data_IF_120841889898
#
_entry.id   IF_120841889898
#
_cell.length_a   1.000
_cell.length_b   1.000
_cell.length_c   1.000
_cell.angle_alpha   90.00
_cell.angle_beta   90.00
_cell.angle_gamma   90.00
#
_symmetry.space_group_name_H-M   'P 1'
#
loop_
_entity.id
_entity.type
_entity.pdbx_description
1 polymer ?
#
# COMPACT_ATOMS: atom_id res chain seq x y z
N UNK A 1 -23.99 -18.06 -34.13
CA UNK A 1 -23.06 -16.72 -34.15
C UNK A 1 -23.66 -16.22 -32.61
N UNK A 2 -25.19 -16.18 -32.81
CA UNK A 2 -25.75 -15.47 -31.44
C UNK A 2 -25.39 -16.40 -29.97
N UNK A 3 -24.81 -17.27 -29.55
CA UNK A 3 -24.41 -18.33 -28.07
C UNK A 3 -22.77 -18.24 -28.11
N UNK A 4 -22.14 -17.33 -29.30
CA UNK A 4 -20.68 -16.98 -28.97
C UNK A 4 -20.32 -16.36 -27.77
N UNK A 5 -21.56 -14.99 -28.25
CA UNK A 5 -21.14 -13.79 -27.68
C UNK A 5 -21.66 -13.85 -26.24
N UNK A 6 -22.52 -14.73 -25.62
CA UNK A 6 -22.95 -14.87 -24.56
C UNK A 6 -22.43 -15.70 -23.40
N UNK A 7 -20.95 -16.41 -23.98
CA UNK A 7 -20.16 -17.15 -23.31
C UNK A 7 -19.07 -15.91 -23.17
N UNK A 8 -18.34 -15.04 -23.93
CA UNK A 8 -17.38 -14.16 -23.77
C UNK A 8 -17.73 -12.92 -22.76
N UNK A 9 -18.93 -12.34 -22.96
CA UNK A 9 -19.55 -11.61 -21.51
C UNK A 9 -19.63 -12.52 -20.32
N UNK A 10 -19.69 -13.98 -20.08
CA UNK A 10 -19.67 -14.76 -18.67
C UNK A 10 -18.15 -14.91 -18.34
N UNK A 11 -17.54 -14.62 -19.06
CA UNK A 11 -16.32 -15.25 -18.88
C UNK A 11 -15.62 -13.59 -18.67
N UNK A 12 -15.65 -12.59 -18.81
CA UNK A 12 -15.37 -11.14 -18.20
C UNK A 12 -15.60 -10.18 -16.61
N UNK A 13 -16.68 -11.43 -16.32
CA UNK A 13 -17.45 -11.50 -14.57
C UNK A 13 -17.04 -11.85 -14.19
N UNK A 14 -15.89 -12.54 -13.97
CA UNK A 14 -15.43 -13.23 -12.80
C UNK A 14 -13.54 -12.84 -12.77
N UNK A 15 -13.05 -11.66 -13.05
CA UNK A 15 -11.76 -11.01 -12.59
C UNK A 15 -12.22 -10.35 -11.25
N UNK A 16 -12.71 -11.01 -10.37
CA UNK A 16 -12.12 -10.51 -8.79
C UNK A 16 -11.67 -9.28 -8.69
N UNK A 17 -12.34 -8.39 -8.44
CA UNK A 17 -11.60 -6.66 -8.28
C UNK A 17 -10.35 -7.41 -7.40
N UNK A 18 -9.40 -7.60 -7.62
CA UNK A 18 -7.81 -7.73 -7.07
C UNK A 18 -7.57 -6.08 -7.26
N UNK A 19 -6.85 -5.90 -6.10
CA UNK A 19 -6.17 -4.77 -5.04
C UNK A 19 -5.69 -4.26 -6.67
N UNK A 20 -5.85 -2.43 -6.79
CA UNK A 20 -6.08 -1.71 -7.69
C UNK A 20 -4.91 -0.79 -7.60
N UNK A 21 -3.62 -1.11 -6.44
CA UNK A 21 -2.28 -1.32 -6.63
C UNK A 21 -1.24 -1.83 -7.93
N UNK A 22 -0.97 -1.23 -8.65
CA UNK A 22 0.01 -1.38 -9.78
C UNK A 22 1.31 -1.71 -9.03
N UNK A 23 1.64 -2.86 -10.47
CA UNK A 23 2.94 -3.87 -10.58
C UNK A 23 4.17 -3.62 -11.10
N UNK A 24 5.10 -3.62 -11.09
CA UNK A 24 5.94 -3.46 -10.11
C UNK A 24 6.23 -2.43 -8.90
N UNK A 25 6.39 -2.74 -8.07
CA UNK A 25 6.28 -1.56 -6.58
C UNK A 25 7.46 -0.28 -6.82
N UNK A 26 7.48 0.09 -6.78
CA UNK A 26 8.72 1.04 -7.06
C UNK A 26 9.33 1.48 -5.48
N UNK A 27 10.57 2.20 -5.31
CA UNK A 27 11.14 2.48 -4.04
C UNK A 27 10.36 3.47 -3.17
N UNK A 28 9.36 4.31 -3.76
CA UNK A 28 8.12 5.00 -3.05
C UNK A 28 7.50 4.64 -2.13
N UNK A 29 6.62 3.58 -3.38
CA UNK A 29 5.55 2.67 -2.43
C UNK A 29 5.84 1.81 -1.38
N UNK A 30 7.61 1.49 -1.64
CA UNK A 30 7.77 -0.11 -0.78
C UNK A 30 8.45 0.83 0.28
N UNK A 31 9.21 1.66 0.56
CA UNK A 31 9.58 2.70 1.69
C UNK A 31 8.22 3.54 2.49
N UNK A 32 7.20 3.35 1.60
CA UNK A 32 5.81 3.83 2.64
C UNK A 32 5.50 2.78 3.37
N UNK A 33 5.61 1.70 2.20
CA UNK A 33 4.64 0.08 3.06
C UNK A 33 5.81 0.28 4.26
N UNK A 34 7.22 0.13 4.38
CA UNK A 34 7.67 -0.50 5.33
C UNK A 34 7.73 0.64 6.56
N UNK A 35 7.44 2.16 6.35
CA UNK A 35 7.90 2.63 7.10
C UNK A 35 6.83 3.26 8.03
N UNK A 36 5.34 2.94 7.30
CA UNK A 36 4.09 2.96 7.56
C UNK A 36 4.06 1.97 8.62
N UNK A 37 4.35 0.69 8.44
CA UNK A 37 4.03 -0.52 9.72
C UNK A 37 5.19 -0.47 10.90
N UNK A 38 6.23 0.33 10.43
CA UNK A 38 7.03 0.80 11.70
C UNK A 38 6.28 1.66 12.56
N UNK A 39 6.05 2.60 11.97
CA UNK A 39 5.21 3.89 12.65
C UNK A 39 3.96 3.31 13.52
N UNK A 40 3.20 2.22 13.09
CA UNK A 40 2.10 1.35 13.69
C UNK A 40 2.21 0.74 14.75
N UNK A 41 3.21 -0.40 14.03
CA UNK A 41 3.88 -1.30 15.83
C UNK A 41 4.61 -0.62 16.47
N UNK A 42 4.94 0.58 16.58
CA UNK A 42 5.86 1.21 17.78
C UNK A 42 6.78 0.12 17.94
N UNK A 43 7.59 -0.39 17.24
CA UNK A 43 8.52 -1.22 18.04
C UNK A 43 9.72 -0.48 18.95
N UNK A 44 10.25 -1.20 19.75
CA UNK A 44 11.61 -0.81 20.05
C UNK A 44 12.62 -0.86 19.33
N UNK A 45 13.48 0.32 19.54
CA UNK A 45 14.65 0.66 18.29
C UNK A 45 15.04 -0.75 18.33
N UNK A 46 15.72 -1.43 18.96
CA UNK A 46 16.70 -2.66 18.53
C UNK A 46 15.67 -3.87 17.62
N UNK A 47 14.58 -4.12 17.88
CA UNK A 47 13.09 -4.76 17.39
C UNK A 47 12.99 -4.18 15.78
N UNK A 48 12.74 -2.85 15.82
CA UNK A 48 12.69 -2.25 14.75
C UNK A 48 13.93 -2.09 13.72
N UNK A 49 15.16 -2.24 13.78
CA UNK A 49 16.20 -2.57 13.54
C UNK A 49 16.26 -4.14 12.66
N UNK A 50 15.98 -4.77 13.39
CA UNK A 50 15.83 -6.69 13.08
C UNK A 50 14.79 -6.34 11.59
N UNK A 51 13.34 -5.78 11.78
CA UNK A 51 12.80 -5.58 10.85
C UNK A 51 12.80 -4.97 9.20
N UNK A 52 13.73 -4.06 9.68
CA UNK A 52 14.08 -3.34 8.31
C UNK A 52 15.50 -4.19 7.42
N UNK A 53 16.05 -4.82 8.62
CA UNK A 53 16.71 -5.96 8.16
C UNK A 53 15.91 -7.25 7.21
N UNK A 54 14.66 -7.07 7.56
CA UNK A 54 14.12 -8.46 7.48
C UNK A 54 14.26 -9.67 7.97
N UNK A 55 14.68 -9.26 9.40
CA UNK A 55 15.15 -10.67 10.40
C UNK A 55 13.93 -10.36 11.35
N UNK A 56 12.96 -11.34 11.54
CA UNK A 56 11.35 -11.59 11.57
C UNK A 56 11.26 -12.34 13.06
N UNK A 57 11.88 -11.84 14.29
CA UNK A 57 11.91 -12.59 15.42
C UNK A 57 10.36 -13.22 15.52
N UNK A 58 9.86 -14.87 15.84
CA UNK A 58 8.48 -15.16 16.55
C UNK A 58 7.57 -14.65 17.43
N UNK A 59 7.26 -13.54 17.52
CA UNK A 59 6.25 -12.90 18.90
C UNK A 59 5.52 -11.95 17.94
N UNK A 60 4.24 -11.94 18.65
CA UNK A 60 2.84 -10.95 18.25
C UNK A 60 2.98 -9.71 17.55
N UNK A 61 3.81 -8.75 18.49
CA UNK A 61 4.50 -8.18 17.05
C UNK A 61 5.03 -8.13 15.86
N UNK A 62 5.92 -8.65 15.85
CA UNK A 62 6.58 -9.26 14.25
C UNK A 62 5.29 -10.03 13.76
N UNK A 63 4.40 -10.71 14.01
CA UNK A 63 3.73 -10.90 13.62
C UNK A 63 2.74 -9.94 12.49
N UNK A 64 2.52 -9.59 12.96
CA UNK A 64 1.35 -7.96 12.71
C UNK A 64 2.70 -7.35 11.99
N UNK A 65 3.46 -6.85 12.29
CA UNK A 65 4.38 -6.26 11.31
C UNK A 65 4.33 -7.34 9.84
N UNK A 66 4.60 -8.47 9.68
CA UNK A 66 4.64 -9.11 8.67
C UNK A 66 3.76 -9.07 7.86
N UNK A 67 2.34 -9.39 8.68
CA UNK A 67 0.84 -8.37 8.07
C UNK A 67 0.73 -7.64 7.20
N UNK A 68 0.56 -6.59 8.11
CA UNK A 68 1.32 -5.10 7.62
C UNK A 68 1.57 -4.77 6.33
N UNK A 69 2.73 -5.49 6.08
CA UNK A 69 4.03 -5.22 5.55
C UNK A 69 3.41 -5.92 4.27
N UNK A 70 3.03 -6.94 4.31
CA UNK A 70 2.15 -7.81 2.81
C UNK A 70 1.07 -6.79 2.31
N UNK A 71 0.29 -6.46 3.67
CA UNK A 71 -1.34 -6.08 2.68
C UNK A 71 -0.44 -4.30 2.29
N UNK A 72 0.47 -3.46 2.49
CA UNK A 72 0.73 -2.17 2.17
C UNK A 72 1.87 -2.18 0.96
N UNK A 73 2.32 -3.40 0.77
CA UNK A 73 3.01 -3.47 -0.81
C UNK A 73 1.57 -4.02 -2.05
N UNK A 74 0.58 -4.26 -1.24
CA UNK A 74 -0.59 -5.06 -2.00
C UNK A 74 -0.76 -6.27 -2.15
N UNK A 75 0.36 -7.18 -1.60
CA UNK A 75 0.78 -8.39 -1.99
C UNK A 75 -0.55 -9.11 -1.27
N UNK A 76 -0.51 -8.73 -0.21
CA UNK A 76 -1.58 -9.97 1.11
C UNK A 76 -3.15 -8.79 1.11
N UNK A 77 -4.31 -9.60 0.65
CA UNK A 77 -5.50 -9.07 0.66
C UNK A 77 -6.37 -9.55 1.79
N UNK A 78 -6.76 -8.78 3.12
CA UNK A 78 -7.09 -8.98 3.64
C UNK A 78 -8.76 -9.37 4.07
N UNK A 79 -9.30 -9.39 3.07
CA UNK A 79 -10.33 -9.46 2.98
C UNK A 79 -10.70 -10.68 2.25
N UNK A 80 -10.11 -11.38 1.17
CA UNK A 80 -9.65 -12.86 0.63
C UNK A 80 -8.92 -13.61 1.49
N UNK A 81 -8.24 -13.25 2.60
CA UNK A 81 -7.03 -13.64 2.99
C UNK A 81 -6.11 -14.37 1.82
N UNK A 82 -5.84 -14.23 0.52
CA UNK A 82 -4.43 -14.95 0.00
C UNK A 82 -3.75 -13.64 -0.66
N UNK A 83 -2.32 -14.27 -0.89
CA UNK A 83 -1.19 -13.95 -1.08
C UNK A 83 -1.93 -13.56 -2.79
N UNK A 84 -1.51 -12.48 -3.18
CA UNK A 84 -1.28 -12.04 -5.29
C UNK A 84 0.24 -12.83 -5.82
N UNK A 85 0.60 -14.08 -5.70
CA UNK A 85 1.69 -14.02 -6.46
C UNK A 85 2.06 -13.83 -7.77
N UNK A 86 1.39 -13.78 -8.54
CA UNK A 86 1.70 -13.08 -9.55
C UNK A 86 2.12 -11.41 -9.54
N UNK A 87 2.13 -10.45 -8.58
CA UNK A 87 2.29 -9.57 -8.29
C UNK A 87 3.92 -9.49 -7.33
N UNK A 88 4.14 -10.78 -6.88
CA UNK A 88 5.37 -11.17 -6.17
C UNK A 88 6.57 -11.32 -7.59
N UNK A 89 6.05 -12.16 -8.53
CA UNK A 89 6.54 -13.08 -9.91
C UNK A 89 7.05 -11.73 -10.84
N UNK A 90 6.13 -10.82 -10.64
CA UNK A 90 6.37 -9.38 -11.52
C UNK A 90 6.78 -8.68 -11.11
N UNK A 91 7.17 -8.42 -9.34
CA UNK A 91 8.19 -7.94 -8.76
C UNK A 91 9.88 -8.35 -9.40
N UNK A 92 9.95 -9.37 -8.59
CA UNK A 92 11.54 -10.19 -8.92
C UNK A 92 11.53 -10.20 -10.73
N UNK A 93 10.93 -10.51 -11.37
CA UNK A 93 11.37 -10.54 -12.72
C UNK A 93 11.52 -8.74 -13.27
N UNK A 94 10.82 -7.88 -13.09
CA UNK A 94 10.59 -6.61 -13.57
C UNK A 94 12.34 -5.75 -12.76
N UNK A 95 13.08 -6.85 -12.01
CA UNK A 95 14.18 -6.18 -11.43
C UNK A 95 14.95 -7.30 -11.88
N UNK A 96 15.38 -8.04 -12.74
CA UNK A 96 16.34 -8.75 -13.07
C UNK A 96 16.38 -10.00 -12.10
N UNK A 97 15.43 -10.20 -11.72
CA UNK A 97 15.10 -11.75 -10.79
C UNK A 97 14.72 -13.11 -11.21
N UNK A 98 15.26 -13.99 -10.93
CA UNK A 98 14.86 -15.06 -11.34
C UNK A 98 13.60 -15.09 -10.40
N UNK A 99 12.60 -15.66 -11.09
CA UNK A 99 10.62 -15.93 -10.53
C UNK A 99 11.07 -17.16 -9.25
N UNK A 100 10.78 -16.61 -7.86
CA UNK A 100 10.81 -17.81 -7.08
C UNK A 100 10.25 -19.09 -6.86
N UNK A 101 11.56 -20.26 -6.82
CA UNK A 101 10.87 -21.70 -7.43
C UNK A 101 9.84 -21.73 -6.53
N UNK A 102 9.71 -21.08 -4.84
CA UNK A 102 8.50 -21.62 -4.13
C UNK A 102 7.09 -20.38 -3.81
N UNK A 103 6.70 -19.51 -4.79
CA UNK A 103 5.93 -19.24 -4.77
C UNK A 103 4.34 -19.87 -4.76
N UNK A 104 4.66 -21.52 -5.04
CA UNK A 104 3.40 -22.29 -4.74
C UNK A 104 3.52 -22.64 -3.49
N UNK A 105 4.10 -22.11 -2.57
CA UNK A 105 3.98 -22.38 -1.17
C UNK A 105 2.81 -21.30 -0.54
N UNK A 106 3.19 -19.88 -1.06
CA UNK A 106 1.85 -18.88 -0.63
C UNK A 106 0.42 -18.96 -1.51
N UNK A 107 0.10 -20.09 -2.12
CA UNK A 107 -1.38 -20.35 -3.05
C UNK A 107 -2.32 -20.88 -1.89
N UNK A 108 -3.07 -20.08 -2.50
CA UNK A 108 -4.76 -20.93 -1.34
C UNK A 108 -4.96 -19.68 -0.45
N UNK A 109 -5.72 -20.04 0.49
CA UNK A 109 -6.41 -19.22 1.47
C UNK A 109 -5.78 -19.34 2.98
N UNK A 110 -4.94 -18.04 3.46
CA UNK A 110 -4.78 -18.28 4.88
C UNK A 110 -5.83 -18.79 6.20
N UNK A 111 -5.56 -19.83 6.15
CA UNK A 111 -6.49 -20.50 7.50
C UNK A 111 -6.55 -19.50 8.50
N UNK A 112 -7.83 -18.94 8.95
CA UNK A 112 -7.56 -17.91 10.22
C UNK A 112 -7.80 -16.63 10.23
N UNK A 113 -7.80 -15.58 11.19
CA UNK A 113 -7.97 -13.96 10.94
C UNK A 113 -7.07 -13.46 11.73
N UNK A 114 -5.91 -14.20 12.19
CA UNK A 114 -4.75 -13.81 13.03
C UNK A 114 -3.65 -12.87 12.16
N UNK A 115 -2.75 -11.83 12.59
CA UNK A 115 -1.34 -11.75 12.31
C UNK A 115 -0.19 -13.20 12.06
N UNK A 116 -0.87 -14.22 12.89
CA UNK A 116 0.34 -15.31 13.55
C UNK A 116 0.18 -15.87 12.47
N UNK A 117 -1.23 -16.44 11.39
CA UNK A 117 -1.49 -16.84 10.63
C UNK A 117 -1.27 -16.83 9.26
N UNK A 118 -0.69 -15.68 9.07
CA UNK A 118 -0.15 -14.88 7.84
C UNK A 118 1.48 -15.36 8.22
N UNK A 119 1.87 -14.44 9.32
CA UNK A 119 3.35 -14.96 9.55
C UNK A 119 3.94 -16.55 9.29
N UNK A 120 3.27 -17.24 9.43
CA UNK A 120 3.31 -18.47 9.49
C UNK A 120 3.51 -19.15 8.19
N UNK A 121 2.42 -18.36 7.13
CA UNK A 121 2.35 -18.99 6.15
C UNK A 121 2.80 -18.32 4.93
N UNK A 122 4.05 -17.00 5.54
CA UNK A 122 4.58 -16.51 4.73
C UNK A 122 6.32 -16.05 4.75
N UNK A 123 6.49 -16.58 6.42
CA UNK A 123 8.13 -16.29 7.08
C UNK A 123 8.89 -17.17 6.22
N UNK A 124 8.61 -19.00 5.61
CA UNK A 124 9.25 -19.17 5.15
C UNK A 124 9.99 -19.03 3.84
N UNK A 125 8.96 -18.16 3.43
CA UNK A 125 9.38 -17.83 1.78
C UNK A 125 10.29 -16.50 2.28
N UNK A 126 10.00 -15.60 2.83
CA UNK A 126 10.85 -14.27 3.26
C UNK A 126 11.87 -15.01 4.02
N UNK A 127 12.44 -16.03 4.61
CA UNK A 127 13.71 -16.26 5.29
C UNK A 127 14.71 -16.63 3.87
N UNK A 128 13.69 -17.77 2.85
CA UNK A 128 14.27 -18.26 1.89
C UNK A 128 15.11 -17.37 0.86
N UNK A 129 13.87 -16.48 0.62
CA UNK A 129 14.50 -15.42 -0.52
C UNK A 129 14.84 -13.83 0.24
N UNK A 130 15.58 -13.98 1.31
CA UNK A 130 15.37 -12.34 2.40
C UNK A 130 16.46 -11.62 1.44
N UNK A 131 17.49 -11.91 0.90
CA UNK A 131 18.32 -10.82 0.03
C UNK A 131 17.66 -10.24 -1.02
N UNK A 132 17.14 -11.26 -2.03
CA UNK A 132 16.33 -10.97 -3.30
C UNK A 132 15.73 -10.51 -3.00
N UNK A 133 14.51 -10.48 -1.96
CA UNK A 133 13.55 -9.75 -1.54
C UNK A 133 13.24 -8.06 -1.70
N UNK A 134 14.56 -8.32 -0.50
CA UNK A 134 14.97 -6.75 -0.03
C UNK A 134 15.72 -6.06 -1.15
N UNK A 135 16.61 -6.85 -2.23
CA UNK A 135 16.29 -6.21 -3.54
C UNK A 135 15.46 -5.80 -4.08
N UNK A 136 14.50 -6.39 -4.87
CA UNK A 136 13.42 -6.78 -5.92
C UNK A 136 12.86 -5.30 -5.16
N UNK A 137 12.17 -5.14 -3.90
CA UNK A 137 11.27 -4.08 -3.30
C UNK A 137 12.74 -2.89 -2.49
N UNK A 138 13.40 -2.97 -2.92
CA UNK A 138 13.86 -1.14 -2.83
C UNK A 138 14.57 -1.56 -1.06
N UNK A 139 14.50 -2.29 -0.25
CA UNK A 139 14.56 -2.66 1.15
C UNK A 139 16.26 -2.47 0.84
N UNK A 140 16.53 -2.09 1.02
CA UNK A 140 18.09 -1.48 0.76
C UNK A 140 18.68 0.13 0.78
N UNK A 141 19.15 0.61 1.47
CA UNK A 141 19.28 2.25 1.35
C UNK A 141 20.33 2.43 -0.25
N UNK A 142 21.06 1.09 -0.55
CA UNK A 142 21.93 1.61 -2.06
C UNK A 142 20.39 1.37 -3.41
N UNK A 143 19.57 0.35 -3.13
CA UNK A 143 18.61 -0.03 -4.01
C UNK A 143 17.41 1.33 -3.98
N UNK A 144 16.83 1.97 -3.13
CA UNK A 144 16.15 3.03 -2.92
C UNK A 144 16.98 4.30 -3.41
N UNK A 145 18.11 4.60 -2.93
CA UNK A 145 18.48 5.87 -3.26
C UNK A 145 18.88 6.14 -4.64
N UNK A 146 19.86 5.06 -5.73
CA UNK A 146 19.66 4.73 -7.08
C UNK A 146 18.61 4.90 -7.65
N UNK A 147 17.46 4.42 -7.17
CA UNK A 147 15.84 4.57 -7.62
C UNK A 147 15.65 6.21 -7.53
N UNK A 148 15.33 6.69 -6.21
CA UNK A 148 15.05 7.95 -5.95
C UNK A 148 16.30 8.75 -7.39
N UNK A 149 17.37 8.85 -7.39
CA UNK A 149 18.26 9.91 -8.46
C UNK A 149 17.93 9.75 -9.28
N UNK A 150 17.27 8.64 -9.71
CA UNK A 150 17.05 8.51 -11.10
C UNK A 150 15.87 8.63 -11.60
N UNK A 151 14.42 8.95 -10.69
CA UNK A 151 13.40 9.60 -10.90
C UNK A 151 13.25 11.02 -10.11
N UNK A 152 14.23 11.71 -9.60
CA UNK A 152 14.67 12.98 -9.65
C UNK A 152 13.67 13.71 -10.32
N UNK A 153 12.34 14.54 -9.61
CA UNK A 153 11.47 14.89 -9.73
C UNK A 153 10.16 15.09 -10.60
N UNK A 154 10.17 13.57 -10.94
CA UNK A 154 9.00 12.40 -11.34
C UNK A 154 8.40 11.97 -10.22
N UNK A 155 9.04 12.04 -9.18
CA UNK A 155 8.14 11.32 -8.07
C UNK A 155 8.94 12.10 -6.25
N UNK A 156 8.23 12.29 -5.38
CA UNK A 156 8.32 13.04 -4.69
C UNK A 156 9.25 12.42 -3.41
N UNK A 157 10.68 13.47 -3.33
CA UNK A 157 11.48 13.51 -2.70
C UNK A 157 11.79 12.53 -1.53
N UNK A 158 12.62 11.90 -0.84
CA UNK A 158 12.41 11.22 0.39
C UNK A 158 12.30 12.15 1.63
N UNK A 159 12.57 13.45 1.49
CA UNK A 159 12.37 14.32 2.38
C UNK A 159 11.52 15.49 2.02
N UNK A 160 10.82 15.29 1.30
CA UNK A 160 10.20 16.22 0.82
C UNK A 160 8.51 16.39 1.09
N UNK A 161 7.95 16.75 1.41
CA UNK A 161 6.36 16.74 2.23
C UNK A 161 5.55 16.92 0.51
N UNK A 162 4.27 16.04 0.53
CA UNK A 162 3.57 15.95 -0.62
C UNK A 162 3.24 16.92 -1.15
N UNK A 163 2.58 17.95 -0.22
CA UNK A 163 2.35 19.26 -0.30
C UNK A 163 2.86 20.25 -1.66
N UNK A 164 4.18 20.34 -1.21
CA UNK A 164 5.38 21.22 -2.21
C UNK A 164 5.79 19.80 -2.72
N UNK A 165 5.83 18.97 -3.08
CA UNK A 165 5.79 18.23 -4.50
C UNK A 165 4.86 18.31 -5.55
N UNK A 166 3.39 18.36 -4.85
CA UNK A 166 2.11 18.21 -5.60
C UNK A 166 1.63 19.74 -6.69
N UNK A 167 2.20 20.83 -6.03
CA UNK A 167 2.15 21.95 -6.10
C UNK A 167 2.49 22.54 -7.81
N UNK A 168 3.09 21.34 -8.54
CA UNK A 168 3.24 21.10 -9.91
C UNK A 168 2.34 20.82 -10.55
N UNK A 169 1.01 20.26 -9.98
CA UNK A 169 0.03 19.80 -10.89
C UNK A 169 -0.77 20.98 -11.16
N UNK A 170 -1.41 21.02 -12.28
CA UNK A 170 -1.84 21.88 -13.41
C UNK A 170 -3.50 22.45 -12.66
N UNK A 171 -3.74 21.73 -11.66
CA UNK A 171 -5.62 22.19 -10.79
C UNK A 171 -5.43 21.63 -9.72
N UNK A 172 -6.70 21.81 -9.44
CA UNK A 172 -6.80 21.90 -7.74
C UNK A 172 -7.17 20.16 -7.46
N UNK A 173 -8.06 19.78 -8.58
CA UNK A 173 -8.66 18.50 -8.46
C UNK A 173 -7.30 17.42 -8.55
N UNK A 174 -6.33 17.64 -9.79
CA UNK A 174 -5.06 16.60 -9.59
C UNK A 174 -3.93 16.86 -8.47
N UNK A 175 -4.02 18.00 -8.16
CA UNK A 175 -2.28 18.44 -6.73
C UNK A 175 -3.72 17.69 -5.81
N UNK A 176 -4.54 17.49 -5.26
CA UNK A 176 -5.35 16.82 -4.33
C UNK A 176 -5.65 15.48 -4.44
N UNK A 177 -5.57 15.10 -5.70
CA UNK A 177 -5.36 13.76 -5.59
C UNK A 177 -3.67 13.22 -5.36
N UNK A 178 -3.16 14.30 -6.17
CA UNK A 178 -1.48 13.63 -5.83
C UNK A 178 -1.06 13.51 -4.43
N UNK A 179 -1.91 14.83 -3.51
CA UNK A 179 -1.42 14.39 -2.06
C UNK A 179 -2.31 13.78 -1.43
N UNK A 180 -3.48 13.31 -2.11
CA UNK A 180 -4.03 12.03 -1.57
C UNK A 180 -3.64 10.84 -1.84
N UNK A 181 -2.88 10.66 -2.85
CA UNK A 181 -1.96 9.12 -3.34
C UNK A 181 -0.54 9.34 -2.48
N UNK A 182 0.30 10.41 -2.21
CA UNK A 182 0.98 9.91 -1.35
C UNK A 182 0.69 10.48 0.47
N UNK A 183 -0.49 10.48 0.34
CA UNK A 183 -0.78 9.93 2.02
C UNK A 183 -1.59 8.54 2.03
N UNK A 184 -1.99 8.21 0.53
CA UNK A 184 -2.00 6.80 0.71
C UNK A 184 -3.46 6.57 1.26
N UNK A 185 -4.31 7.46 0.39
CA UNK A 185 -5.73 7.42 0.64
C UNK A 185 -6.26 6.76 -0.25
N UNK A 186 -6.14 7.00 -1.64
CA UNK A 186 -6.04 6.94 -3.16
C UNK A 186 -4.99 6.08 -3.52
N UNK A 187 -4.93 5.40 -4.77
CA UNK A 187 -4.20 5.09 -5.40
C UNK A 187 -3.57 5.79 -6.72
N UNK A 188 -2.40 4.90 -7.45
CA UNK A 188 -2.36 5.22 -9.26
C UNK A 188 -3.53 5.12 -9.64
N UNK A 189 -4.62 4.86 -9.83
CA UNK A 189 -5.78 4.57 -10.56
C UNK A 189 -7.09 5.07 -10.07
N UNK A 190 -6.83 6.41 -9.03
CA UNK A 190 -8.07 7.26 -8.63
C UNK A 190 -8.34 6.03 -7.77
N UNK A 191 -8.82 4.84 -6.92
CA UNK A 191 -9.26 4.16 -6.27
C UNK A 191 -8.78 4.46 -4.83
N UNK A 192 -10.33 4.53 -4.23
CA UNK A 192 -9.63 4.46 -2.54
C UNK A 192 -9.06 3.33 -1.96
N UNK A 193 -8.21 3.42 -1.03
CA UNK A 193 -7.34 2.79 -0.32
C UNK A 193 -7.88 2.07 0.80
N UNK A 194 -8.50 1.08 0.99
CA UNK A 194 -9.66 0.60 2.19
C UNK A 194 -8.59 -0.28 3.15
N UNK A 195 -7.59 -0.64 2.87
CA UNK A 195 -6.83 -1.31 3.90
C UNK A 195 -6.25 -0.28 4.67
N UNK A 196 -6.15 0.62 4.41
CA UNK A 196 -4.99 2.01 5.10
C UNK A 196 -5.82 2.06 6.61
N UNK A 197 -5.44 2.11 7.28
CA UNK A 197 -5.38 2.17 8.86
C UNK A 197 -5.45 4.02 9.09
N UNK A 198 -6.39 4.75 8.85
CA UNK A 198 -6.07 5.88 9.52
C UNK A 198 -6.85 6.57 10.35
N UNK A 199 -6.72 7.11 11.27
CA UNK A 199 -7.65 7.90 12.64
C UNK A 199 -7.80 9.32 12.12
N UNK A 200 -8.78 9.93 12.65
CA UNK A 200 -9.14 11.13 12.14
C UNK A 200 -9.85 11.51 13.58
N UNK A 201 -8.99 11.69 14.86
CA UNK A 201 -10.09 11.73 16.48
C UNK A 201 -10.97 12.68 16.51
N UNK A 202 -11.93 12.17 16.27
CA UNK A 202 -13.75 12.56 16.59
C UNK A 202 -14.08 12.08 15.02
N UNK A 203 -13.45 11.14 14.56
CA UNK A 203 -14.52 11.02 13.22
C UNK A 203 -14.48 9.59 13.57
N UNK A 204 -15.49 8.70 13.53
CA UNK A 204 -15.58 7.28 13.81
C UNK A 204 -14.96 6.33 12.37
N UNK A 205 -14.10 5.57 12.41
CA UNK A 205 -14.41 4.48 11.80
C UNK A 205 -15.11 4.04 10.85
N UNK A 206 -16.94 4.15 10.83
CA UNK A 206 -17.92 4.18 10.80
C UNK A 206 -17.94 5.20 9.36
N UNK A 207 -18.11 6.11 9.99
CA UNK A 207 -18.24 7.52 9.16
C UNK A 207 -17.17 7.91 8.08
N UNK A 208 -15.42 7.62 8.91
CA UNK A 208 -14.82 7.39 7.42
C UNK A 208 -14.58 6.64 6.50
N UNK A 209 -15.50 5.26 6.77
CA UNK A 209 -15.48 4.17 5.44
C UNK A 209 -17.08 4.57 4.91
N UNK A 210 -17.91 5.23 5.24
CA UNK A 210 -18.76 5.98 4.54
C UNK A 210 -18.58 6.62 3.66
N UNK A 211 -17.55 7.61 3.98
CA UNK A 211 -17.06 8.48 2.79
C UNK A 211 -16.03 8.20 1.78
N UNK A 212 -15.68 7.02 2.19
CA UNK A 212 -14.66 6.01 1.33
C UNK A 212 -15.73 5.47 0.73
N UNK A 213 -16.45 5.23 0.35
CA UNK A 213 -17.53 4.12 -0.27
C UNK A 213 -18.58 5.04 -1.03
N UNK A 214 -18.73 6.49 -0.99
CA UNK A 214 -19.20 7.59 -1.75
C UNK A 214 -18.08 7.84 -2.29
N UNK A 215 -16.83 8.66 -1.86
CA UNK A 215 -15.60 8.55 -2.85
C UNK A 215 -15.54 7.37 -4.10
N UNK A 216 -15.72 6.06 -3.65
CA UNK A 216 -15.22 4.97 -4.98
C UNK A 216 -16.35 4.99 -5.83
N UNK A 217 -17.61 5.66 -5.84
CA UNK A 217 -18.61 5.88 -6.83
C UNK A 217 -17.93 7.05 -7.85
N UNK A 218 -16.78 8.28 -7.19
CA UNK A 218 -16.48 8.80 -8.77
C UNK A 218 -15.30 8.21 -8.90
N UNK A 219 -14.90 9.45 -10.32
CA UNK A 219 -13.79 9.10 -11.29
C UNK A 219 -12.53 9.74 -11.57
N UNK A 220 -11.54 9.56 -11.70
CA UNK A 220 -10.38 10.51 -11.68
C UNK A 220 -10.35 11.13 -10.21
N UNK A 221 -9.61 12.24 -10.47
CA UNK A 221 -9.48 12.87 -8.87
C UNK A 221 -10.57 13.36 -8.40
N UNK A 222 -11.72 13.13 -8.99
CA UNK A 222 -12.94 13.92 -7.64
C UNK A 222 -13.34 12.81 -6.55
N UNK A 223 -12.17 11.31 -6.98
CA UNK A 223 -12.53 10.65 -5.77
C UNK A 223 -11.33 11.26 -4.69
N UNK A 224 -10.56 12.35 -4.67
CA UNK A 224 -9.82 12.86 -3.66
C UNK A 224 -10.72 13.54 -3.22
N UNK A 225 -11.04 14.08 -4.22
CA UNK A 225 -12.48 15.44 -4.06
C UNK A 225 -13.36 15.06 -2.97
N UNK A 226 -14.38 14.72 -3.42
CA UNK A 226 -15.25 13.84 -2.86
C UNK A 226 -14.82 13.08 -1.55
N UNK A 227 -14.12 12.47 -1.73
CA UNK A 227 -13.80 12.14 0.02
C UNK A 227 -13.16 13.07 1.03
N UNK A 228 -12.86 13.91 0.73
CA UNK A 228 -12.41 15.14 1.19
C UNK A 228 -13.55 15.83 1.51
N UNK A 229 -14.36 16.72 0.81
CA UNK A 229 -15.80 16.78 1.11
C UNK A 229 -16.63 16.16 1.92
N UNK A 230 -16.73 15.01 2.04
CA UNK A 230 -17.46 13.77 2.70
C UNK A 230 -17.16 14.32 4.06
N UNK A 231 -15.61 14.25 4.49
CA UNK A 231 -15.47 14.06 5.84
C UNK A 231 -15.27 15.55 6.56
N UNK A 232 -15.22 16.62 5.52
CA UNK A 232 -15.21 18.16 6.03
C UNK A 232 -16.54 18.36 6.33
N UNK A 233 -17.79 17.39 5.77
CA UNK A 233 -19.22 17.89 6.09
C UNK A 233 -19.95 17.48 7.99
N UNK A 234 -18.49 16.38 8.07
CA UNK A 234 -18.63 15.50 9.59
C UNK A 234 -17.77 16.85 10.33
N UNK A 235 -16.71 16.98 10.05
CA UNK A 235 -15.62 17.65 11.17
C UNK A 235 -15.12 18.66 10.32
N UNK A 236 -14.74 19.88 9.72
CA UNK A 236 -14.35 20.74 8.78
C UNK A 236 -12.55 21.05 9.69
N UNK A 237 -13.03 21.54 10.80
CA UNK A 237 -11.27 21.71 11.81
C UNK A 237 -10.78 20.45 11.73
N UNK A 238 -11.14 19.34 12.39
CA UNK A 238 -10.47 18.04 12.49
C UNK A 238 -10.26 17.49 11.37
N UNK A 239 -10.67 17.87 9.96
CA UNK A 239 -10.00 17.55 8.88
C UNK A 239 -8.84 18.12 8.11
N UNK A 240 -9.04 19.23 8.36
CA UNK A 240 -8.09 20.08 8.34
C UNK A 240 -6.32 20.06 8.88
N UNK A 241 -6.94 20.04 10.31
CA UNK A 241 -5.62 19.45 11.11
C UNK A 241 -5.32 17.91 10.93
N UNK A 242 -5.99 16.80 10.46
CA UNK A 242 -5.74 15.72 10.01
C UNK A 242 -4.67 15.38 8.95
N UNK A 243 -5.04 16.58 7.69
CA UNK A 243 -4.85 17.02 6.43
C UNK A 243 -3.18 17.57 6.78
N UNK A 244 -2.97 18.29 7.49
CA UNK A 244 -1.99 18.90 8.19
C UNK A 244 -0.62 18.12 8.73
N UNK A 245 -1.28 16.85 9.41
CA UNK A 245 -0.46 15.80 10.26
C UNK A 245 -0.39 14.76 8.81
N UNK A 246 -0.97 14.45 8.86
CA UNK A 246 -0.58 13.86 7.33
C UNK A 246 0.45 14.17 6.17
N UNK A 247 0.50 15.56 5.65
CA UNK A 247 1.60 16.46 5.25
C UNK A 247 2.66 16.66 6.04
N UNK A 248 3.29 16.60 7.13
CA UNK A 248 4.00 16.60 7.67
C UNK A 248 4.50 15.08 7.71
N UNK A 249 3.98 13.52 7.87
CA UNK A 249 4.30 12.99 7.94
C UNK A 249 4.55 12.35 6.32
N UNK A 250 3.91 12.10 5.65
CA UNK A 250 4.31 12.20 4.31
C UNK A 250 6.02 12.74 3.80
N UNK A 251 6.67 13.78 4.67
CA UNK A 251 8.04 13.97 4.48
C UNK A 251 8.77 12.59 4.30
N UNK A 252 8.06 11.93 6.00
CA UNK A 252 9.77 10.83 5.90
C UNK A 252 8.48 9.94 5.99
N UNK A 253 7.77 9.49 5.54
CA UNK A 253 6.43 8.78 6.35
C UNK A 253 6.78 8.07 7.74
N UNK A 254 7.15 8.79 8.77
CA UNK A 254 7.67 8.59 9.81
C UNK A 254 7.43 9.69 10.97
#
# INVERSE_FOLDING_TARGET
MKNLIRIIVAVISFLGLAHSLQFPRNADQTRWALKSCLREARPPRSLGAKWRELTLPKNERTFCFVQCLWTYLGIFDEKTRRFNTSAIETQFISRGSLSPKSLHTLKGQVKGKTCKEVYKFSIDFLKKYKSEFRHVFYLTDQTSLTWYSQNRGKVKGRDEKASSFCQKESNECERLHCRFYYYRLVDEDYKIIFFRKILIYGISNRQFNQCREEADKKNGCNVAKAFKECLEKIDNEKVQNAMEAWDYVSQRYA
#
